data_IF_531625094909
#
_entry.id   IF_531625094909
#
_cell.length_a   1.000
_cell.length_b   1.000
_cell.length_c   1.000
_cell.angle_alpha   90.00
_cell.angle_beta   90.00
_cell.angle_gamma   90.00
#
_symmetry.space_group_name_H-M   'P 1'
#
loop_
_entity.id
_entity.type
_entity.pdbx_description
1 polymer ?
#
# COMPACT_ATOMS: atom_id res chain seq x y z
N UNK A 1 18.26 -10.52 9.99
CA UNK A 1 17.47 -8.88 10.18
C UNK A 1 17.22 -8.45 8.52
N UNK A 2 16.18 -8.17 8.38
CA UNK A 2 16.09 -7.05 6.87
C UNK A 2 16.21 -5.74 7.73
N UNK A 3 16.95 -4.98 7.58
CA UNK A 3 16.71 -3.34 7.09
C UNK A 3 15.82 -3.65 6.44
N UNK A 4 14.41 -3.16 7.03
CA UNK A 4 13.04 -2.48 6.20
C UNK A 4 12.97 -1.42 6.87
N UNK A 5 12.53 -0.52 5.40
CA UNK A 5 12.03 1.07 6.04
C UNK A 5 10.89 1.31 5.89
N UNK A 6 9.97 1.49 7.20
CA UNK A 6 8.60 1.98 6.66
C UNK A 6 8.24 3.21 5.79
N UNK A 7 8.33 2.85 4.61
CA UNK A 7 7.95 3.73 3.63
C UNK A 7 6.20 4.62 3.52
N UNK A 8 5.46 3.74 4.41
CA UNK A 8 3.98 4.10 4.57
C UNK A 8 3.71 3.19 5.13
N UNK A 9 2.28 3.42 5.56
CA UNK A 9 1.16 2.69 5.90
C UNK A 9 -0.02 2.86 5.40
N UNK A 10 -0.80 1.49 5.18
CA UNK A 10 -2.32 0.90 4.76
C UNK A 10 -3.25 2.12 5.67
N UNK A 11 -3.70 3.34 5.35
CA UNK A 11 -4.72 3.93 6.07
C UNK A 11 -6.36 3.26 6.30
N UNK A 12 -6.82 2.92 5.00
CA UNK A 12 -8.26 2.46 4.77
C UNK A 12 -7.80 1.67 3.21
N UNK A 13 -9.22 1.42 3.15
CA UNK A 13 -9.84 0.45 1.98
C UNK A 13 -10.20 1.84 1.01
N UNK A 14 -9.84 1.57 -0.22
CA UNK A 14 -10.47 2.73 -1.41
C UNK A 14 -11.47 1.86 -2.23
N UNK A 15 -12.66 2.22 -1.90
CA UNK A 15 -13.88 1.44 -2.94
C UNK A 15 -13.63 0.05 -2.92
N UNK A 16 -14.65 -1.39 -3.88
CA UNK A 16 -14.94 -2.41 -4.08
C UNK A 16 -13.97 -3.18 -4.34
N UNK A 17 -12.81 -2.75 -5.68
CA UNK A 17 -12.11 -3.02 -6.67
C UNK A 17 -10.67 -3.34 -5.08
N UNK A 18 -10.38 -3.49 -4.10
CA UNK A 18 -9.27 -3.86 -3.92
C UNK A 18 -8.27 -2.55 -3.62
N UNK A 19 -8.65 -1.32 -3.95
CA UNK A 19 -7.67 -0.63 -3.73
C UNK A 19 -7.47 -0.19 -2.37
N UNK A 20 -6.44 0.75 -2.24
CA UNK A 20 -6.21 0.73 -1.10
C UNK A 20 -5.73 2.04 -0.77
N UNK A 21 -6.36 3.44 0.40
CA UNK A 21 -5.19 3.94 0.62
C UNK A 21 -4.26 4.06 1.58
N UNK A 22 -2.78 4.49 1.19
CA UNK A 22 -1.94 4.73 1.65
C UNK A 22 -0.99 5.71 2.58
N UNK A 23 -0.75 6.26 3.25
CA UNK A 23 -0.37 7.26 4.25
C UNK A 23 1.31 6.93 3.85
N UNK A 24 1.62 7.92 2.78
CA UNK A 24 3.11 7.68 2.30
C UNK A 24 3.80 8.66 3.19
N UNK A 25 4.76 8.45 3.64
CA UNK A 25 6.14 9.08 4.34
C UNK A 25 6.88 9.57 3.53
N UNK A 26 7.10 9.24 2.36
CA UNK A 26 7.92 9.84 1.38
C UNK A 26 7.70 11.17 0.98
N UNK A 27 8.82 12.14 0.54
CA UNK A 27 8.65 13.58 -0.08
C UNK A 27 7.64 13.69 -1.09
N UNK A 28 8.01 12.63 -2.04
CA UNK A 28 6.39 12.38 -2.90
C UNK A 28 5.20 11.67 -2.97
N UNK A 29 4.42 11.45 -2.55
CA UNK A 29 3.14 10.49 -1.94
C UNK A 29 3.10 9.15 -3.13
N UNK A 30 3.28 9.69 -4.66
CA UNK A 30 3.23 8.51 -5.57
C UNK A 30 4.18 8.12 -5.68
N UNK A 31 5.53 8.12 -5.39
CA UNK A 31 6.88 7.38 -5.36
C UNK A 31 6.59 6.06 -4.61
N UNK A 32 6.28 6.20 -3.43
CA UNK A 32 5.64 4.92 -2.92
C UNK A 32 5.57 3.57 -4.13
N UNK A 33 5.34 3.91 -5.21
CA UNK A 33 4.75 2.95 -6.02
C UNK A 33 6.00 2.11 -7.03
N UNK A 34 7.17 3.02 -7.00
CA UNK A 34 8.57 2.76 -7.28
C UNK A 34 9.48 1.77 -6.49
N UNK A 35 9.31 1.77 -5.27
CA UNK A 35 9.68 0.75 -4.18
C UNK A 35 9.31 -0.84 -4.22
N UNK A 36 8.48 -0.77 -5.57
CA UNK A 36 7.80 -2.29 -5.46
C UNK A 36 8.77 -3.33 -5.78
N UNK A 37 8.68 -4.49 -5.63
CA UNK A 37 7.44 -5.37 -4.14
C UNK A 37 7.68 -4.71 -2.83
N UNK A 38 6.49 -4.21 -2.81
CA UNK A 38 6.36 -4.22 -1.39
C UNK A 38 6.34 -4.97 -0.23
N UNK A 39 6.29 -5.49 1.09
CA UNK A 39 6.56 -6.53 2.31
C UNK A 39 5.35 -5.94 3.31
N UNK A 40 4.40 -6.91 3.57
CA UNK A 40 3.48 -7.02 5.04
C UNK A 40 4.70 -6.40 6.39
N UNK A 41 4.12 -5.95 7.11
CA UNK A 41 4.92 -5.44 8.59
C UNK A 41 5.40 -6.82 8.78
N UNK A 42 4.52 -8.26 9.05
CA UNK A 42 5.18 -9.67 8.95
C UNK A 42 6.32 -10.27 7.94
N UNK A 43 6.72 -9.53 7.04
CA UNK A 43 7.76 -9.65 6.27
C UNK A 43 7.14 -11.29 5.29
N UNK A 44 6.22 -11.57 5.36
CA UNK A 44 5.57 -12.60 4.58
C UNK A 44 4.94 -12.94 3.52
N UNK A 45 4.55 -11.88 3.32
CA UNK A 45 3.91 -11.80 1.80
C UNK A 45 4.15 -10.69 1.12
N UNK A 46 4.89 -10.15 -0.29
CA UNK A 46 5.39 -9.92 -0.81
C UNK A 46 4.11 -9.13 -1.93
N UNK A 47 3.61 -8.15 -2.54
CA UNK A 47 2.37 -7.52 -2.82
C UNK A 47 2.72 -6.53 -3.66
N UNK A 48 2.73 -6.45 -5.29
CA UNK A 48 3.01 -5.59 -6.27
C UNK A 48 2.44 -4.29 -6.04
N UNK A 49 2.51 -3.19 -5.50
CA UNK A 49 2.18 -1.55 -4.97
C UNK A 49 1.95 -1.48 -6.46
N UNK A 50 1.06 -0.70 -6.88
CA UNK A 50 0.82 -0.10 -7.70
C UNK A 50 0.16 1.52 -7.69
N UNK A 51 0.52 2.19 -7.94
CA UNK A 51 -0.32 3.68 -7.71
C UNK A 51 -1.33 3.70 -8.87
N UNK A 52 -2.28 4.39 -8.09
CA UNK A 52 -3.45 4.49 -9.85
C UNK A 52 -3.75 6.08 -9.14
N UNK A 53 -3.46 6.48 -8.02
CA UNK A 53 -3.91 8.13 -7.68
C UNK A 53 -3.29 8.51 -6.47
N UNK A 54 -3.20 9.86 -6.58
CA UNK A 54 -2.72 10.81 -5.42
C UNK A 54 -4.12 11.42 -4.70
N UNK A 55 -3.56 11.70 -3.42
CA UNK A 55 -4.57 12.26 -2.41
C UNK A 55 -4.17 13.25 -1.91
N UNK A 56 -4.90 14.31 -1.13
CA UNK A 56 -3.91 15.45 -0.38
C UNK A 56 -2.97 14.51 0.64
N UNK A 57 -2.15 14.41 1.04
CA UNK A 57 -1.28 13.46 2.12
C UNK A 57 -1.53 11.71 1.61
N UNK A 58 -1.98 11.44 0.69
CA UNK A 58 -2.25 9.89 1.01
C UNK A 58 -2.27 9.49 -0.35
N UNK A 59 -1.55 8.14 -0.72
CA UNK A 59 -2.12 7.86 -2.26
C UNK A 59 -2.86 6.88 -2.65
N UNK A 60 -3.97 6.27 -3.51
CA UNK A 60 -4.33 5.23 -3.77
C UNK A 60 -3.52 4.71 -4.57
N UNK A 61 -3.35 3.15 -4.12
CA UNK A 61 -2.77 2.27 -4.85
C UNK A 61 -3.34 0.90 -4.55
N UNK A 62 -3.01 0.40 -5.66
CA UNK A 62 -4.02 -1.10 -6.10
C UNK A 62 -3.12 -1.94 -5.74
N UNK A 63 -3.05 -3.34 -4.86
CA UNK A 63 -2.23 -4.97 -5.11
C UNK A 63 -2.38 -5.73 -5.66
N UNK A 64 -1.24 -6.17 -6.36
CA UNK A 64 -1.57 -7.21 -7.31
C UNK A 64 -1.73 -8.26 -5.71
N UNK A 65 -3.07 -8.92 -6.67
CA UNK A 65 -3.49 -9.95 -5.57
C UNK A 65 -4.83 -9.59 -4.90
N UNK A 66 -4.54 -7.92 -4.72
CA UNK A 66 -6.21 -7.86 -3.37
C UNK A 66 -6.63 -7.15 -4.73
N UNK A 67 -7.73 -7.99 -5.29
CA UNK A 67 -9.01 -7.65 -6.03
C UNK A 67 -10.30 -7.14 -5.26
N UNK A 68 -10.14 -7.76 -3.92
CA UNK A 68 -11.93 -7.58 -3.45
C UNK A 68 -11.90 -6.42 -1.99
N UNK A 69 -12.69 -6.05 -1.44
CA UNK A 69 -12.74 -5.05 -0.51
C UNK A 69 -11.93 -5.64 1.14
N UNK A 70 -12.10 -6.78 1.22
CA UNK A 70 -12.02 -7.69 1.93
C UNK A 70 -10.41 -8.02 2.34
N UNK A 71 -10.14 -8.32 1.59
CA UNK A 71 -8.62 -8.67 1.35
C UNK A 71 -7.68 -7.07 1.37
N UNK A 72 -8.33 -5.97 0.47
CA UNK A 72 -7.71 -4.68 0.83
C UNK A 72 -7.65 -4.88 2.56
N UNK A 73 -9.13 -4.76 3.07
CA UNK A 73 -9.46 -4.32 4.78
C UNK A 73 -8.36 -5.11 5.54
N UNK A 74 -8.05 -6.30 5.07
CA UNK A 74 -7.02 -7.46 6.11
C UNK A 74 -5.49 -6.27 6.14
N UNK A 75 -5.05 -5.94 4.46
CA UNK A 75 -4.25 -5.07 5.07
C UNK A 75 -4.08 -3.77 5.65
N UNK A 76 -5.02 -3.05 6.50
CA UNK A 76 -5.48 -2.38 7.13
C UNK A 76 -4.69 -1.82 8.67
N UNK A 77 -3.18 -1.19 7.93
CA UNK A 77 -2.70 -1.47 9.69
C UNK A 77 -1.47 -1.96 9.75
N UNK A 78 -1.58 -2.23 8.24
CA UNK A 78 0.50 -2.74 7.64
C UNK A 78 0.43 -1.20 7.22
#
# INVERSE_FOLDING_TARGET
MADRVCVGVVVGVHGVRGAVRVKSFTEVAADIGYYSPVEDETGTAKFRLKVTGEVKGSVIATLDGVTTREAAEALKGT
#
